data_IF_839697097111
#
_entry.id   IF_839697097111
#
_cell.length_a   1.000
_cell.length_b   1.000
_cell.length_c   1.000
_cell.angle_alpha   90.00
_cell.angle_beta   90.00
_cell.angle_gamma   90.00
#
_symmetry.space_group_name_H-M   'P 1'
#
loop_
_entity.id
_entity.type
_entity.pdbx_description
1 polymer ?
#
# COMPACT_ATOMS: atom_id res chain seq x y z
N UNK A 1 53.61 30.12 -14.59
CA UNK A 1 53.15 30.92 -14.16
C UNK A 1 52.31 29.93 -13.24
N UNK A 2 52.19 29.87 -11.90
CA UNK A 2 51.11 29.27 -11.34
C UNK A 2 50.90 30.63 -10.24
N UNK A 3 49.78 30.77 -10.75
CA UNK A 3 49.25 31.80 -9.50
C UNK A 3 48.40 31.31 -7.90
N UNK A 4 49.19 31.36 -7.35
CA UNK A 4 48.51 31.05 -5.86
C UNK A 4 47.10 32.05 -5.33
N UNK A 5 46.28 31.47 -5.31
CA UNK A 5 44.89 32.30 -4.93
C UNK A 5 45.27 31.94 -3.31
N UNK A 6 45.39 32.83 -2.61
CA UNK A 6 44.54 33.02 -1.11
C UNK A 6 44.01 32.62 -0.64
N UNK A 7 44.50 31.62 0.48
CA UNK A 7 43.51 30.65 1.13
C UNK A 7 42.33 31.45 1.46
N UNK A 8 41.75 32.84 1.95
CA UNK A 8 41.00 33.94 1.95
C UNK A 8 40.40 33.84 1.06
N UNK A 9 40.40 33.96 -0.05
CA UNK A 9 39.06 33.94 -1.43
C UNK A 9 38.28 32.52 -1.49
N UNK A 10 39.60 31.36 -0.97
CA UNK A 10 38.43 29.84 -0.99
C UNK A 10 37.86 30.14 0.12
N UNK A 11 37.71 30.67 1.26
CA UNK A 11 37.01 30.94 3.13
C UNK A 11 35.98 31.74 2.42
N UNK A 12 36.19 32.68 1.66
CA UNK A 12 34.43 33.38 1.53
C UNK A 12 33.71 33.09 0.50
N UNK A 13 34.07 31.72 -0.28
CA UNK A 13 33.35 31.50 -1.30
C UNK A 13 32.38 30.36 -0.94
N UNK A 14 33.22 29.38 0.16
CA UNK A 14 32.43 28.80 0.77
C UNK A 14 31.07 29.24 1.96
N UNK A 15 31.44 30.51 2.44
CA UNK A 15 30.68 30.82 3.49
C UNK A 15 29.28 31.79 3.05
N UNK A 16 29.29 31.76 0.97
CA UNK A 16 28.41 32.25 0.34
C UNK A 16 27.81 30.79 -0.28
N UNK A 17 28.09 29.84 -0.02
CA UNK A 17 27.79 29.02 -0.80
C UNK A 17 26.50 27.43 0.44
N UNK A 18 26.85 28.20 1.92
CA UNK A 18 25.91 27.44 3.04
C UNK A 18 24.83 28.95 2.97
N UNK A 19 23.99 28.65 1.98
CA UNK A 19 22.55 28.81 2.17
C UNK A 19 21.89 27.58 1.80
N UNK A 20 22.26 26.56 2.63
CA UNK A 20 21.63 25.82 3.77
C UNK A 20 20.23 26.52 4.16
N UNK A 21 18.63 26.32 3.84
CA UNK A 21 17.97 26.97 4.34
C UNK A 21 17.31 25.77 5.44
N UNK A 22 18.24 26.28 6.57
CA UNK A 22 17.51 25.41 7.50
C UNK A 22 16.30 25.53 7.87
N UNK A 23 15.22 24.98 7.83
CA UNK A 23 14.29 25.53 8.42
C UNK A 23 13.85 25.14 9.67
N UNK A 24 14.05 25.58 10.98
CA UNK A 24 14.26 25.32 12.26
C UNK A 24 12.94 25.18 12.71
N UNK A 25 12.08 23.63 12.27
CA UNK A 25 11.03 23.08 12.36
C UNK A 25 11.21 22.95 14.04
N UNK A 26 9.80 23.74 14.55
CA UNK A 26 9.77 23.17 15.92
C UNK A 26 9.16 21.97 16.10
N UNK A 27 8.98 21.29 15.48
CA UNK A 27 7.90 20.26 15.20
C UNK A 27 9.20 18.91 15.21
N UNK A 28 8.89 17.48 15.78
CA UNK A 28 9.77 16.43 15.65
C UNK A 28 8.96 15.68 14.49
N UNK A 29 9.34 15.26 13.51
CA UNK A 29 9.33 14.22 12.41
C UNK A 29 9.53 12.87 12.80
N UNK A 30 8.45 12.04 12.59
CA UNK A 30 8.76 10.60 12.53
C UNK A 30 8.55 9.83 11.32
N UNK A 31 8.94 8.88 10.65
CA UNK A 31 8.14 8.11 9.47
C UNK A 31 8.82 6.36 9.94
N UNK A 32 7.30 6.12 9.24
CA UNK A 32 7.46 4.25 9.38
C UNK A 32 6.53 4.02 8.36
N UNK A 33 6.85 2.81 8.08
CA UNK A 33 6.32 1.74 7.16
C UNK A 33 6.44 0.55 7.48
N UNK A 34 5.44 -0.07 7.22
CA UNK A 34 4.97 -2.04 7.60
C UNK A 34 4.45 -2.45 6.37
N UNK A 35 4.67 -3.57 6.16
CA UNK A 35 3.98 -4.61 5.59
C UNK A 35 2.67 -4.95 5.89
N UNK A 36 1.58 -4.94 5.14
CA UNK A 36 0.15 -5.28 5.50
C UNK A 36 -0.50 -5.65 4.08
N UNK A 37 0.31 -6.71 3.61
CA UNK A 37 0.45 -7.54 2.39
C UNK A 37 -0.53 -8.39 2.83
N UNK A 38 -2.34 -8.47 2.55
CA UNK A 38 -3.04 -9.85 3.28
C UNK A 38 -2.79 -10.96 2.04
N UNK A 39 -3.63 -12.27 2.15
CA UNK A 39 -2.92 -13.41 1.41
C UNK A 39 -2.69 -13.54 -0.08
N UNK A 40 -1.93 -14.04 -0.50
CA UNK A 40 -1.46 -14.00 -2.20
C UNK A 40 -1.91 -14.79 -2.88
N UNK A 41 -3.15 -15.92 -2.55
CA UNK A 41 -3.90 -17.05 -3.18
C UNK A 41 -5.13 -17.15 -2.60
N UNK A 42 -6.09 -17.71 -3.47
CA UNK A 42 -7.16 -17.63 -3.44
C UNK A 42 -8.28 -16.86 -2.66
N UNK A 43 -8.19 -15.68 -2.45
CA UNK A 43 -8.93 -14.49 -1.75
C UNK A 43 -9.47 -13.39 -2.16
N UNK A 44 -10.48 -13.62 -2.41
CA UNK A 44 -11.37 -13.04 -2.92
C UNK A 44 -11.03 -11.08 -3.13
N UNK A 45 -10.57 -10.26 -4.19
CA UNK A 45 -10.04 -9.40 -4.11
C UNK A 45 -11.11 -8.40 -3.82
N UNK A 46 -10.70 -7.19 -3.02
CA UNK A 46 -11.74 -6.31 -2.58
C UNK A 46 -11.72 -4.91 -3.94
N UNK A 47 -12.72 -4.49 -3.96
CA UNK A 47 -13.42 -3.14 -5.03
C UNK A 47 -14.17 -3.98 -5.97
N UNK A 48 -13.68 -4.52 -6.99
CA UNK A 48 -14.61 -4.67 -8.26
C UNK A 48 -15.85 -5.87 -8.16
N UNK A 49 -16.16 -5.85 -7.13
CA UNK A 49 -17.39 -7.27 -6.60
C UNK A 49 -16.90 -8.57 -7.91
N UNK A 50 -16.49 -9.00 -7.96
CA UNK A 50 -16.16 -9.75 -8.68
C UNK A 50 -15.81 -11.47 -7.90
N UNK A 51 -16.60 -12.05 -8.27
CA UNK A 51 -16.19 -13.23 -7.36
C UNK A 51 -15.38 -14.14 -8.58
N UNK A 52 -14.52 -14.07 -9.52
CA UNK A 52 -13.76 -14.66 -10.39
C UNK A 52 -12.59 -13.76 -10.08
N UNK A 53 -12.26 -13.06 -9.42
CA UNK A 53 -11.22 -11.99 -9.32
C UNK A 53 -10.53 -12.62 -7.50
N UNK A 54 -9.74 -13.37 -7.87
CA UNK A 54 -8.84 -13.89 -6.62
C UNK A 54 -7.81 -13.64 -6.94
N UNK A 55 -6.40 -13.56 -5.39
CA UNK A 55 -5.50 -13.52 -5.66
C UNK A 55 -4.79 -14.62 -6.08
N UNK A 56 -3.35 -14.35 -6.59
CA UNK A 56 -2.90 -15.50 -7.31
C UNK A 56 -1.36 -15.26 -7.72
N UNK A 57 -0.95 -14.29 -6.70
CA UNK A 57 0.28 -13.69 -6.57
C UNK A 57 0.49 -12.59 -5.85
N UNK A 58 1.78 -11.54 -6.34
CA UNK A 58 1.61 -10.55 -6.21
C UNK A 58 2.83 -9.85 -7.10
N UNK A 59 2.61 -8.29 -7.16
CA UNK A 59 3.03 -7.61 -8.23
C UNK A 59 3.96 -6.51 -7.38
N UNK A 60 3.60 -5.75 -6.06
CA UNK A 60 4.21 -5.60 -5.38
C UNK A 60 3.52 -5.45 -4.17
N UNK A 61 4.12 -5.72 -2.81
CA UNK A 61 3.37 -5.30 -1.69
C UNK A 61 2.37 -4.55 -0.95
N UNK A 62 1.48 -4.70 -0.32
CA UNK A 62 0.90 -3.50 0.17
C UNK A 62 1.83 -2.59 1.67
N UNK A 63 1.39 -1.51 1.93
CA UNK A 63 2.69 -0.96 3.04
C UNK A 63 1.58 0.27 3.46
N UNK A 64 1.44 0.58 5.08
CA UNK A 64 1.42 1.15 5.58
C UNK A 64 2.62 1.86 6.08
N UNK A 65 2.41 3.52 5.44
CA UNK A 65 3.13 4.31 5.93
C UNK A 65 2.71 5.73 7.04
N UNK A 66 3.04 5.96 7.87
CA UNK A 66 2.80 6.73 9.11
C UNK A 66 3.87 8.04 9.22
N UNK A 67 3.47 9.02 9.02
CA UNK A 67 3.79 10.07 9.13
C UNK A 67 3.46 10.78 10.47
N UNK A 68 4.25 10.96 11.35
CA UNK A 68 3.98 11.73 13.16
C UNK A 68 4.36 13.16 13.07
N UNK A 69 3.86 13.73 13.24
CA UNK A 69 4.49 14.88 13.76
C UNK A 69 4.24 15.42 14.94
N UNK A 70 4.69 15.63 16.11
CA UNK A 70 4.82 16.10 17.31
C UNK A 70 5.11 17.35 17.83
N UNK A 71 4.80 18.25 18.79
CA UNK A 71 5.32 19.10 19.64
C UNK A 71 6.31 18.84 20.08
N UNK A 72 7.60 18.92 20.72
CA UNK A 72 8.53 18.65 21.52
C UNK A 72 7.75 18.40 22.87
N UNK A 73 7.10 19.30 23.64
CA UNK A 73 6.53 18.74 24.77
C UNK A 73 4.83 18.94 24.55
N UNK A 74 3.88 18.95 23.60
CA UNK A 74 2.89 19.41 23.32
C UNK A 74 1.93 18.13 22.29
N UNK A 75 1.29 18.23 21.35
CA UNK A 75 0.53 17.88 20.63
C UNK A 75 1.12 16.87 20.18
N UNK A 76 0.79 15.45 19.57
CA UNK A 76 0.96 14.90 18.58
C UNK A 76 -0.04 14.63 17.52
N UNK A 77 0.49 14.17 16.51
CA UNK A 77 -0.89 13.67 14.93
C UNK A 77 0.20 12.66 14.17
N UNK A 78 -0.73 11.30 13.97
CA UNK A 78 -0.30 10.28 13.30
C UNK A 78 -0.89 10.47 12.16
N UNK A 79 -0.19 11.04 10.79
CA UNK A 79 -1.12 10.37 9.86
C UNK A 79 -0.73 9.33 8.67
N UNK A 80 -1.92 7.62 8.72
CA UNK A 80 -1.19 6.60 8.42
C UNK A 80 -1.55 6.25 6.78
N UNK A 81 -1.30 6.62 5.88
CA UNK A 81 -1.49 5.64 4.55
C UNK A 81 -1.10 5.00 4.29
N UNK A 82 -2.59 3.87 4.04
CA UNK A 82 -2.18 2.76 3.90
C UNK A 82 -2.56 2.14 2.37
N UNK A 83 -1.73 1.21 1.77
CA UNK A 83 -1.80 0.43 0.55
C UNK A 83 -3.55 -0.25 0.69
N UNK A 84 -4.37 0.09 0.85
CA UNK A 84 -5.38 -0.62 1.00
C UNK A 84 -6.82 0.16 0.77
N UNK A 85 -8.05 -0.91 0.83
CA UNK A 85 -9.24 0.31 0.10
C UNK A 85 -9.95 0.79 0.80
N UNK A 86 -9.85 0.79 2.30
CA UNK A 86 -10.46 1.91 3.50
C UNK A 86 -9.32 1.74 4.96
N UNK A 87 -9.41 3.06 5.18
CA UNK A 87 -8.36 3.41 6.31
C UNK A 87 -8.73 4.36 7.10
N UNK A 88 -8.58 4.39 8.17
CA UNK A 88 -9.38 5.22 9.54
C UNK A 88 -8.88 6.85 9.08
N UNK A 89 -9.75 8.21 9.55
CA UNK A 89 -10.16 9.10 10.31
C UNK A 89 -11.22 10.15 9.71
N UNK A 90 -11.93 10.61 10.76
CA UNK A 90 -13.17 11.54 10.29
C UNK A 90 -12.92 13.26 9.86
N UNK A 91 -12.16 13.88 10.53
CA UNK A 91 -11.75 15.32 9.60
C UNK A 91 -10.08 16.05 10.92
N UNK A 92 -9.47 16.07 9.72
CA UNK A 92 -8.04 16.58 10.86
C UNK A 92 -8.03 18.09 10.15
N UNK A 93 -7.24 19.07 11.13
CA UNK A 93 -7.15 20.15 10.68
C UNK A 93 -5.31 20.22 11.25
N UNK A 94 -4.47 20.66 9.96
CA UNK A 94 -2.88 21.14 10.15
C UNK A 94 -2.55 22.91 10.15
N UNK A 95 -2.61 23.50 10.44
CA UNK A 95 -2.80 24.93 10.30
C UNK A 95 -3.59 25.38 9.43
N UNK A 96 -3.43 25.77 7.89
CA UNK A 96 -4.52 25.97 7.05
C UNK A 96 -4.30 24.55 6.20
N UNK A 97 -4.47 23.94 6.39
CA UNK A 97 -4.78 22.63 5.88
C UNK A 97 -5.60 21.79 6.24
N UNK A 98 -7.21 21.66 6.04
CA UNK A 98 -7.84 20.76 6.75
C UNK A 98 -8.61 19.68 5.73
N UNK A 99 -8.28 18.61 6.36
CA UNK A 99 -8.80 16.87 5.64
C UNK A 99 -10.30 16.47 6.17
N UNK A 100 -11.29 16.69 5.29
CA UNK A 100 -12.56 15.99 5.39
C UNK A 100 -12.19 14.56 4.88
N UNK A 101 -12.38 13.40 5.99
CA UNK A 101 -12.35 12.34 5.50
C UNK A 101 -13.61 11.81 5.87
N UNK A 102 -13.91 11.09 4.58
CA UNK A 102 -15.46 10.44 4.29
C UNK A 102 -15.69 9.02 4.17
N UNK A 103 -16.21 8.73 4.52
CA UNK A 103 -16.51 7.22 4.79
C UNK A 103 -17.51 6.18 3.66
N UNK A 104 -16.42 7.12 2.22
CA UNK A 104 -17.07 6.11 1.25
C UNK A 104 -16.64 7.12 -0.11
N UNK A 105 -17.45 6.47 -1.01
CA UNK A 105 -17.23 6.74 -2.41
C UNK A 105 -17.77 8.37 -2.82
N UNK A 106 -17.36 9.61 -2.76
CA UNK A 106 -18.09 10.68 -3.34
C UNK A 106 -17.92 10.68 -4.77
N UNK A 107 -19.10 11.43 -5.69
CA UNK A 107 -18.84 11.13 -6.70
C UNK A 107 -17.91 12.69 -6.90
N UNK A 108 -17.38 13.22 -8.18
CA UNK A 108 -16.91 14.65 -8.68
C UNK A 108 -17.74 15.25 -7.84
N UNK A 109 -19.14 15.57 -8.24
CA UNK A 109 -19.95 16.91 -7.62
C UNK A 109 -20.15 16.67 -6.31
N UNK A 110 -20.42 15.44 -5.75
CA UNK A 110 -20.36 15.57 -4.49
C UNK A 110 -19.82 15.76 -3.73
N UNK A 111 -18.40 15.40 -3.87
CA UNK A 111 -16.86 15.89 -3.43
C UNK A 111 -16.78 17.57 -3.41
N UNK A 112 -17.00 18.31 -4.68
CA UNK A 112 -16.62 19.56 -4.79
C UNK A 112 -17.75 20.42 -3.79
N UNK A 113 -19.14 19.97 -4.15
CA UNK A 113 -19.95 20.22 -2.95
C UNK A 113 -19.96 20.59 -1.50
N UNK A 114 -19.40 19.05 -1.25
CA UNK A 114 -18.94 19.02 0.31
C UNK A 114 -17.73 19.74 0.67
N UNK A 115 -16.63 19.85 0.01
CA UNK A 115 -15.27 20.77 -0.15
C UNK A 115 -15.63 22.17 0.07
N UNK A 116 -16.35 22.84 -1.08
CA UNK A 116 -16.64 24.22 -1.10
C UNK A 116 -17.59 24.89 0.09
N UNK A 117 -18.61 23.92 0.75
CA UNK A 117 -19.79 24.35 1.64
C UNK A 117 -18.98 24.17 2.61
N UNK A 118 -18.05 23.46 3.34
CA UNK A 118 -16.65 23.14 4.26
C UNK A 118 -16.34 24.74 4.70
N UNK A 119 -15.34 24.67 3.33
CA UNK A 119 -14.70 26.06 3.29
C UNK A 119 -15.32 27.23 3.34
N UNK A 120 -16.13 27.50 2.51
CA UNK A 120 -16.93 29.07 2.88
C UNK A 120 -17.26 28.72 4.44
N UNK A 121 -17.72 27.76 4.89
CA UNK A 121 -18.64 27.43 6.73
C UNK A 121 -17.14 28.17 7.45
N UNK A 122 -16.32 27.35 7.28
CA UNK A 122 -15.12 28.15 8.22
C UNK A 122 -14.41 29.26 8.18
N UNK A 123 -14.31 30.05 6.65
CA UNK A 123 -14.39 31.18 6.39
C UNK A 123 -15.06 32.09 6.94
N UNK A 124 -16.71 31.31 7.05
CA UNK A 124 -17.40 32.65 7.55
C UNK A 124 -17.58 32.31 9.50
N UNK A 125 -16.93 31.12 10.37
CA UNK A 125 -16.89 31.42 11.44
C UNK A 125 -15.68 31.89 11.90
N UNK A 126 -14.37 31.88 11.50
CA UNK A 126 -13.42 33.01 11.48
C UNK A 126 -12.51 33.41 10.25
N UNK A 127 -12.94 34.20 9.56
CA UNK A 127 -12.20 35.06 8.56
C UNK A 127 -10.55 35.25 8.54
N UNK A 128 -10.38 35.68 10.08
CA UNK A 128 -9.07 35.83 10.49
C UNK A 128 -7.93 34.98 10.18
N UNK A 129 -8.16 33.57 11.08
CA UNK A 129 -8.09 32.41 11.00
C UNK A 129 -7.92 31.43 9.87
N UNK A 130 -8.93 31.89 8.80
CA UNK A 130 -9.51 31.11 7.89
C UNK A 130 -9.22 32.03 6.43
N UNK A 131 -8.59 32.55 6.37
CA UNK A 131 -8.34 33.21 5.26
C UNK A 131 -8.61 32.65 3.52
N UNK A 132 -7.63 33.15 2.48
CA UNK A 132 -7.58 32.79 1.26
C UNK A 132 -6.90 31.88 1.12
N UNK A 133 -5.98 31.47 2.37
CA UNK A 133 -4.89 30.75 2.66
C UNK A 133 -5.22 28.97 2.73
N UNK A 134 -6.82 29.21 2.98
CA UNK A 134 -7.64 28.01 3.45
C UNK A 134 -7.18 26.86 2.45
N UNK A 135 -7.02 25.55 2.54
CA UNK A 135 -6.89 24.27 1.65
C UNK A 135 -7.29 23.27 2.45
N UNK A 136 -8.70 23.16 2.12
CA UNK A 136 -10.05 21.97 1.85
C UNK A 136 -9.63 20.59 1.38
N UNK A 137 -9.18 19.94 1.85
CA UNK A 137 -8.94 18.52 0.77
C UNK A 137 -10.01 17.48 1.31
N UNK A 138 -10.30 16.30 0.26
CA UNK A 138 -10.99 15.27 0.79
C UNK A 138 -9.99 14.08 0.66
N UNK A 139 -10.24 13.38 1.51
CA UNK A 139 -9.85 11.94 1.95
C UNK A 139 -10.94 11.17 1.92
N UNK A 140 -11.46 10.05 0.51
CA UNK A 140 -12.31 9.21 0.81
C UNK A 140 -11.62 8.00 1.17
N UNK A 141 -13.06 7.14 0.98
CA UNK A 141 -12.78 6.15 1.67
C UNK A 141 -12.25 5.82 3.33
N UNK A 142 -12.47 6.51 4.42
CA UNK A 142 -12.31 6.59 5.75
C UNK A 142 -12.68 6.00 6.55
N UNK A 143 -12.19 5.59 7.53
CA UNK A 143 -13.08 4.79 9.19
C UNK A 143 -13.66 3.89 8.60
N UNK A 144 -14.81 3.78 7.53
CA UNK A 144 -15.13 2.75 7.25
C UNK A 144 -15.39 2.83 6.21
N UNK A 145 -16.91 1.79 5.77
CA UNK A 145 -17.13 2.43 4.18
C UNK A 145 -18.70 2.12 3.86
N UNK A 146 -19.49 3.06 3.47
CA UNK A 146 -20.89 3.54 3.43
C UNK A 146 -21.19 3.41 1.80
N UNK A 147 -20.02 2.96 1.01
CA UNK A 147 -20.27 2.83 -0.19
C UNK A 147 -20.49 4.15 -1.07
N UNK A 148 -20.91 4.86 -2.26
CA UNK A 148 -21.35 5.90 -2.77
C UNK A 148 -21.79 6.59 -2.29
N UNK A 149 -21.60 7.71 -2.18
CA UNK A 149 -22.55 9.43 -2.16
C UNK A 149 -22.37 9.86 -3.40
N UNK A 150 -23.45 9.90 -3.77
CA UNK A 150 -23.63 10.93 -5.00
C UNK A 150 -24.54 12.26 -4.42
N UNK A 151 -24.69 13.41 -5.73
CA UNK A 151 -25.52 14.73 -5.51
C UNK A 151 -27.00 13.87 -5.86
N UNK A 152 -27.66 14.36 -5.09
CA UNK A 152 -29.26 14.55 -5.50
C UNK A 152 -29.96 14.03 -6.50
N UNK A 153 -29.01 15.33 -7.98
CA UNK A 153 -29.32 14.66 -9.14
C UNK A 153 -28.56 13.89 -10.00
N UNK A 154 -27.59 13.19 -9.44
CA UNK A 154 -26.80 12.11 -9.52
C UNK A 154 -27.73 11.19 -8.96
N UNK A 155 -28.55 11.40 -8.05
CA UNK A 155 -28.98 9.83 -7.29
C UNK A 155 -29.77 9.67 -8.05
N UNK A 156 -30.94 10.96 -8.48
CA UNK A 156 -31.95 10.50 -9.79
C UNK A 156 -31.90 9.88 -10.81
N UNK A 157 -30.83 9.75 -11.41
CA UNK A 157 -30.65 8.77 -12.53
C UNK A 157 -30.21 7.45 -12.00
N UNK A 158 -30.10 6.84 -10.96
CA UNK A 158 -30.16 5.76 -10.48
C UNK A 158 -28.82 4.95 -11.14
N UNK A 159 -27.46 5.19 -11.64
CA UNK A 159 -26.36 4.59 -11.98
C UNK A 159 -25.85 3.41 -11.01
N UNK A 160 -25.08 2.68 -10.86
CA UNK A 160 -23.92 2.39 -9.93
C UNK A 160 -23.81 3.25 -8.75
N UNK A 161 -23.28 4.14 -9.02
CA UNK A 161 -22.99 5.11 -7.69
C UNK A 161 -24.05 5.65 -7.37
N UNK A 162 -25.37 6.14 -7.79
CA UNK A 162 -26.78 6.20 -7.41
C UNK A 162 -27.52 5.36 -6.33
N UNK A 163 -27.49 4.16 -7.07
CA UNK A 163 -27.69 2.48 -6.80
C UNK A 163 -27.16 2.62 -5.53
N UNK A 164 -26.16 2.53 -5.23
CA UNK A 164 -25.31 2.55 -4.32
C UNK A 164 -24.60 3.44 -3.35
N UNK A 165 -25.72 4.57 -3.76
CA UNK A 165 -26.25 5.84 -2.04
C UNK A 165 -26.66 5.15 -1.12
N UNK A 166 -26.01 4.48 -0.50
CA UNK A 166 -27.28 4.01 0.69
C UNK A 166 -28.12 4.21 1.83
N UNK A 167 -28.23 5.39 1.85
CA UNK A 167 -28.70 6.17 3.01
C UNK A 167 -30.11 7.26 1.82
N UNK A 168 -29.54 7.10 0.89
CA UNK A 168 -31.22 7.73 -0.48
C UNK A 168 -30.72 8.49 -0.68
N UNK A 169 -31.28 10.08 -1.32
CA UNK A 169 -31.09 10.82 -2.01
C UNK A 169 -30.51 12.18 -1.25
N UNK A 170 -30.82 12.07 0.14
CA UNK A 170 -30.23 13.08 0.74
C UNK A 170 -28.99 12.74 1.22
N UNK A 171 -28.41 11.89 1.33
CA UNK A 171 -27.23 11.20 1.38
C UNK A 171 -26.27 12.46 2.01
N UNK A 172 -25.92 13.12 0.46
CA UNK A 172 -24.65 14.34 0.48
C UNK A 172 -25.07 15.39 1.42
N UNK A 173 -26.44 15.59 1.55
CA UNK A 173 -27.12 16.55 2.21
C UNK A 173 -26.15 16.67 3.75
N UNK A 174 -26.81 15.38 4.46
CA UNK A 174 -26.46 14.85 5.23
C UNK A 174 -25.13 14.96 5.96
N UNK A 175 -24.11 14.27 5.46
CA UNK A 175 -22.95 14.93 5.27
C UNK A 175 -22.38 15.93 5.16
N UNK A 176 -22.73 16.99 4.17
CA UNK A 176 -22.40 18.34 4.20
C UNK A 176 -23.10 19.15 6.01
N UNK A 177 -24.09 18.54 6.60
CA UNK A 177 -24.55 18.69 7.39
C UNK A 177 -23.93 18.36 8.85
N UNK A 178 -23.61 17.55 8.61
CA UNK A 178 -22.53 16.81 10.09
C UNK A 178 -20.75 17.17 9.76
N UNK A 179 -20.46 17.64 8.89
CA UNK A 179 -18.93 18.21 8.87
C UNK A 179 -18.92 19.71 9.07
N UNK A 180 -20.25 20.69 8.75
CA UNK A 180 -20.48 21.73 9.20
C UNK A 180 -20.50 21.74 10.63
N UNK A 181 -21.36 20.60 11.32
CA UNK A 181 -21.20 20.56 12.87
C UNK A 181 -19.63 20.33 13.42
N UNK A 182 -19.10 19.46 12.89
CA UNK A 182 -17.70 19.25 13.12
C UNK A 182 -16.73 20.62 12.71
N UNK A 183 -16.71 21.55 11.83
CA UNK A 183 -16.15 22.53 11.85
C UNK A 183 -16.98 23.97 12.80
N UNK A 184 -17.69 23.57 13.09
CA UNK A 184 -18.13 24.37 14.34
C UNK A 184 -16.99 24.58 15.81
N UNK A 185 -17.13 23.04 15.77
CA UNK A 185 -16.95 22.39 17.10
C UNK A 185 -15.18 22.73 16.87
N UNK A 186 -14.57 22.32 15.89
CA UNK A 186 -13.34 22.76 15.50
C UNK A 186 -12.69 24.14 15.90
N UNK A 187 -13.54 25.14 15.58
CA UNK A 187 -13.03 26.26 15.56
C UNK A 187 -13.11 27.23 16.47
N UNK A 188 -14.54 26.22 17.34
CA UNK A 188 -14.90 27.14 18.72
C UNK A 188 -13.91 26.37 20.06
N UNK A 189 -12.76 25.21 19.35
CA UNK A 189 -12.76 24.73 20.62
C UNK A 189 -13.47 23.40 21.40
N UNK A 190 -14.66 23.27 20.96
CA UNK A 190 -15.54 22.58 21.83
C UNK A 190 -15.77 21.18 21.79
N UNK A 191 -15.43 20.57 22.86
CA UNK A 191 -15.48 19.14 22.52
C UNK A 191 -16.98 18.72 22.64
N UNK A 192 -16.97 17.42 21.15
CA UNK A 192 -18.58 16.95 21.32
C UNK A 192 -18.77 15.61 21.96
N UNK A 193 -20.14 15.31 22.15
CA UNK A 193 -19.79 14.25 22.87
C UNK A 193 -20.25 12.80 22.09
N UNK A 194 -19.54 11.75 22.64
CA UNK A 194 -19.30 10.71 21.99
C UNK A 194 -20.63 10.56 21.01
N UNK A 195 -20.05 9.92 20.07
CA UNK A 195 -21.14 9.50 19.09
C UNK A 195 -21.75 7.56 19.48
N UNK A 196 -22.70 6.85 19.12
CA UNK A 196 -23.01 5.61 19.14
C UNK A 196 -22.11 5.01 18.94
N UNK A 197 -21.59 3.64 19.75
CA UNK A 197 -20.79 3.04 19.64
C UNK A 197 -20.58 2.02 18.27
N UNK A 198 -20.00 1.77 17.18
CA UNK A 198 -20.13 0.47 16.16
C UNK A 198 -20.33 -0.90 17.51
N UNK A 199 -21.64 -1.47 16.58
CA UNK A 199 -21.38 -3.21 16.90
C UNK A 199 -20.05 -3.60 16.60
N UNK A 200 -20.02 -4.74 17.74
CA UNK A 200 -18.47 -5.65 17.44
C UNK A 200 -19.10 -7.12 16.79
N UNK A 201 -18.77 -7.74 15.75
CA UNK A 201 -19.22 -8.37 14.40
C UNK A 201 -18.02 -9.67 14.50
N UNK A 202 -17.41 -9.48 15.22
CA UNK A 202 -15.71 -10.41 15.31
C UNK A 202 -16.38 -12.16 14.90
N UNK A 203 -17.30 -12.21 16.11
CA UNK A 203 -17.75 -13.71 16.41
C UNK A 203 -18.92 -13.79 15.71
N UNK A 204 -19.12 -12.96 14.14
CA UNK A 204 -20.38 -13.37 13.50
C UNK A 204 -20.17 -13.54 12.29
N UNK A 205 -18.42 -13.56 12.05
CA UNK A 205 -18.41 -13.51 10.74
C UNK A 205 -18.42 -14.91 10.12
N UNK A 206 -18.64 -15.28 8.29
CA UNK A 206 -19.29 -16.54 8.18
C UNK A 206 -17.91 -16.46 6.99
N UNK A 207 -16.85 -17.67 6.87
CA UNK A 207 -16.11 -17.34 6.05
C UNK A 207 -16.37 -18.98 5.08
N UNK A 208 -16.72 -18.79 3.96
CA UNK A 208 -16.83 -19.64 2.78
C UNK A 208 -15.49 -20.27 1.97
N UNK A 209 -14.75 -19.08 2.47
CA UNK A 209 -12.79 -20.00 1.77
C UNK A 209 -12.58 -21.09 2.62
N UNK A 210 -12.42 -21.85 1.76
CA UNK A 210 -12.26 -23.71 2.20
C UNK A 210 -10.14 -22.89 2.93
N UNK A 211 -9.93 -23.92 3.82
CA UNK A 211 -8.61 -23.86 4.36
C UNK A 211 -7.39 -24.40 3.87
N UNK A 212 -6.24 -24.07 4.14
CA UNK A 212 -5.12 -24.65 3.47
C UNK A 212 -5.16 -26.20 4.62
N UNK A 213 -5.17 -27.73 3.58
CA UNK A 213 -5.54 -28.71 4.18
C UNK A 213 -4.17 -29.39 4.47
N UNK A 214 -3.91 -29.16 2.76
CA UNK A 214 -2.34 -29.92 2.73
C UNK A 214 -1.45 -29.25 1.64
N UNK A 215 -0.22 -29.63 1.54
CA UNK A 215 0.42 -29.04 0.38
C UNK A 215 1.54 -30.34 -0.31
N UNK A 216 1.65 -30.62 -1.47
CA UNK A 216 2.43 -32.21 -1.86
C UNK A 216 3.31 -31.44 -2.95
N UNK A 217 4.02 -32.30 -3.66
CA UNK A 217 4.63 -32.14 -4.62
C UNK A 217 4.70 -33.69 -5.20
N UNK A 218 4.99 -34.31 -6.84
CA UNK A 218 5.27 -34.60 -7.59
C UNK A 218 5.95 -36.02 -6.77
N UNK A 219 6.37 -37.62 -6.85
CA UNK A 219 6.88 -38.40 -6.01
C UNK A 219 8.59 -37.67 -6.17
N UNK A 220 9.30 -37.56 -5.41
CA UNK A 220 11.02 -37.35 -5.61
C UNK A 220 11.30 -36.07 -6.08
N UNK A 221 10.20 -34.93 -5.52
CA UNK A 221 10.67 -33.66 -5.69
C UNK A 221 10.09 -32.67 -4.56
N UNK A 222 11.03 -32.21 -4.37
CA UNK A 222 10.93 -31.29 -2.90
C UNK A 222 10.07 -29.79 -3.33
N UNK A 223 10.03 -29.52 -1.90
CA UNK A 223 9.13 -28.21 -2.29
C UNK A 223 10.76 -27.01 -2.02
N UNK A 224 10.78 -26.41 -3.30
CA UNK A 224 11.52 -25.70 -4.09
C UNK A 224 12.45 -25.84 -4.91
N UNK A 225 11.99 -27.22 -5.55
CA UNK A 225 12.38 -27.64 -6.77
C UNK A 225 11.69 -27.09 -7.69
N UNK A 226 12.81 -26.58 -9.07
CA UNK A 226 12.38 -26.49 -10.19
C UNK A 226 11.90 -27.05 -10.87
N UNK A 227 10.78 -26.48 -11.32
CA UNK A 227 9.84 -26.81 -12.25
C UNK A 227 10.03 -26.64 -13.58
N UNK A 228 10.56 -25.31 -13.80
CA UNK A 228 10.85 -24.59 -15.44
C UNK A 228 11.88 -23.71 -14.87
N UNK A 229 13.21 -24.22 -15.39
CA UNK A 229 14.08 -23.43 -14.85
C UNK A 229 14.60 -22.61 -16.01
N UNK A 230 15.31 -21.55 -15.85
CA UNK A 230 15.61 -20.38 -16.77
C UNK A 230 16.47 -21.09 -18.36
N UNK A 231 16.84 -20.68 -19.39
CA UNK A 231 17.48 -21.30 -20.47
C UNK A 231 19.05 -21.49 -20.15
N UNK A 232 19.67 -22.40 -20.63
CA UNK A 232 20.58 -23.01 -19.66
C UNK A 232 21.66 -22.05 -20.63
N UNK A 233 22.90 -22.05 -19.78
CA UNK A 233 23.69 -20.26 -20.57
C UNK A 233 23.43 -19.13 -21.32
N UNK A 234 22.12 -18.99 -20.57
CA UNK A 234 21.16 -17.83 -21.24
C UNK A 234 21.96 -16.46 -20.54
N UNK A 235 22.03 -15.55 -21.75
CA UNK A 235 22.16 -14.08 -21.70
C UNK A 235 21.02 -13.27 -22.08
N UNK A 236 20.64 -12.33 -21.11
CA UNK A 236 19.74 -11.43 -21.49
C UNK A 236 20.09 -10.22 -21.22
N UNK A 237 19.16 -9.24 -22.23
CA UNK A 237 19.14 -7.53 -22.05
C UNK A 237 18.25 -7.02 -21.37
N UNK A 238 19.11 -5.72 -20.77
CA UNK A 238 17.98 -4.74 -19.91
C UNK A 238 16.49 -4.97 -20.85
N UNK A 239 15.09 -4.89 -20.20
CA UNK A 239 14.22 -4.82 -20.28
C UNK A 239 13.81 -6.00 -21.15
N UNK A 240 14.44 -6.82 -21.15
CA UNK A 240 13.46 -8.08 -21.37
C UNK A 240 12.98 -9.09 -19.77
N UNK A 241 12.78 -9.88 -20.03
CA UNK A 241 11.75 -10.89 -18.91
C UNK A 241 12.66 -12.08 -18.67
N UNK A 242 12.95 -12.19 -17.73
CA UNK A 242 13.04 -13.91 -17.17
C UNK A 242 12.33 -14.39 -16.04
N UNK A 243 12.35 -15.85 -16.26
CA UNK A 243 11.11 -16.71 -15.12
C UNK A 243 11.91 -17.48 -14.90
N UNK A 244 11.29 -18.33 -13.86
CA UNK A 244 11.73 -19.36 -13.01
C UNK A 244 10.45 -19.89 -12.42
N UNK A 245 9.84 -21.49 -12.70
CA UNK A 245 8.90 -21.89 -11.80
C UNK A 245 9.21 -23.13 -11.20
N UNK A 246 9.03 -22.64 -9.63
CA UNK A 246 9.00 -24.24 -8.62
C UNK A 246 7.72 -24.37 -8.11
N UNK A 247 8.42 -25.74 -7.39
CA UNK A 247 7.15 -26.79 -6.75
C UNK A 247 7.19 -25.74 -5.37
N UNK A 248 5.82 -25.27 -5.12
CA UNK A 248 5.40 -24.57 -3.89
C UNK A 248 4.21 -25.08 -3.29
N UNK A 249 4.53 -24.49 -1.82
CA UNK A 249 3.28 -24.70 -1.03
C UNK A 249 2.12 -23.58 -1.33
N UNK A 250 0.65 -23.57 -0.51
CA UNK A 250 -0.25 -22.11 -0.58
C UNK A 250 0.59 -21.08 -0.02
N UNK A 251 0.61 -19.92 -0.42
CA UNK A 251 1.11 -18.31 -0.02
C UNK A 251 -0.14 -18.03 1.14
N UNK A 252 -0.79 -18.95 1.93
CA UNK A 252 -1.70 -18.61 2.84
C UNK A 252 -1.08 -19.33 4.31
N UNK A 253 -0.21 -20.04 4.47
CA UNK A 253 0.50 -20.71 4.73
C UNK A 253 1.19 -19.62 5.81
N UNK A 254 2.27 -18.71 4.88
CA UNK A 254 2.75 -18.09 5.77
C UNK A 254 2.68 -16.69 4.96
N UNK A 255 2.31 -15.47 5.62
CA UNK A 255 2.60 -14.23 4.42
C UNK A 255 4.14 -13.96 4.00
N UNK A 256 4.94 -14.36 4.57
CA UNK A 256 6.46 -13.66 4.54
C UNK A 256 6.25 -12.58 4.73
N UNK A 257 5.68 -11.59 6.09
CA UNK A 257 5.05 -10.24 5.99
C UNK A 257 6.63 -9.91 6.84
N UNK A 258 6.97 -8.63 5.76
CA UNK A 258 8.92 -8.42 5.97
C UNK A 258 9.41 -8.85 5.68
N UNK A 259 9.12 -10.37 5.24
CA UNK A 259 10.26 -11.07 4.36
C UNK A 259 9.83 -10.78 2.64
N UNK A 260 9.92 -12.40 1.90
CA UNK A 260 9.98 -12.05 0.16
C UNK A 260 9.25 -13.60 -0.32
N UNK A 261 8.69 -13.83 -0.61
CA UNK A 261 8.27 -14.60 -1.40
C UNK A 261 9.31 -15.01 -3.10
N UNK A 262 9.90 -13.90 -3.19
CA UNK A 262 10.38 -14.17 -4.91
C UNK A 262 11.40 -12.79 -4.29
N UNK A 263 12.85 -13.44 -4.84
CA UNK A 263 14.30 -12.66 -4.83
C UNK A 263 14.88 -12.71 -6.05
N UNK A 264 15.30 -11.38 -6.30
CA UNK A 264 16.64 -11.62 -7.97
C UNK A 264 17.71 -11.65 -6.79
N UNK A 265 18.85 -12.21 -6.96
CA UNK A 265 20.32 -12.00 -6.21
C UNK A 265 21.24 -12.15 -7.44
N UNK A 266 22.45 -11.43 -7.12
CA UNK A 266 23.17 -11.14 -7.78
C UNK A 266 24.41 -12.21 -6.99
N UNK A 267 25.32 -12.57 -8.06
CA UNK A 267 26.38 -13.23 -7.90
C UNK A 267 27.80 -12.12 -7.42
N UNK A 268 28.18 -11.64 -6.27
CA UNK A 268 29.60 -11.04 -6.21
C UNK A 268 30.48 -11.21 -5.26
N UNK A 269 31.70 -11.31 -5.35
CA UNK A 269 32.86 -12.36 -4.54
C UNK A 269 32.35 -13.68 -4.38
N UNK A 270 32.14 -14.46 -5.24
CA UNK A 270 31.74 -15.58 -4.85
C UNK A 270 30.34 -15.70 -3.97
N UNK A 271 29.55 -14.83 -3.59
CA UNK A 271 28.48 -14.77 -2.64
C UNK A 271 27.07 -14.47 -3.43
N UNK A 272 26.06 -14.71 -3.65
CA UNK A 272 24.57 -14.25 -3.88
C UNK A 272 24.32 -13.62 -2.93
N UNK A 273 23.90 -12.19 -3.34
CA UNK A 273 23.54 -11.31 -2.78
C UNK A 273 21.76 -11.02 -3.13
N UNK A 274 21.24 -10.47 -2.48
CA UNK A 274 19.26 -10.12 -2.77
C UNK A 274 19.93 -8.63 -3.57
N UNK A 275 19.18 -8.41 -4.54
CA UNK A 275 19.31 -7.21 -5.19
C UNK A 275 18.06 -6.58 -5.32
N UNK A 276 16.62 -7.04 -6.09
CA UNK A 276 15.38 -6.92 -5.99
C UNK A 276 14.41 -8.22 -5.21
N UNK A 277 13.61 -7.63 -4.96
CA UNK A 277 12.75 -8.45 -4.18
C UNK A 277 11.09 -8.57 -4.84
N UNK A 278 10.00 -9.10 -4.06
CA UNK A 278 8.75 -8.58 -4.63
C UNK A 278 7.78 -7.25 -4.13
N UNK A 279 8.63 -6.56 -3.49
CA UNK A 279 7.96 -5.23 -3.67
C UNK A 279 9.00 -4.06 -4.79
N UNK A 280 9.80 -4.50 -5.00
CA UNK A 280 10.51 -4.15 -6.50
C UNK A 280 9.40 -4.02 -7.70
N UNK A 281 8.88 -3.19 -8.53
CA UNK A 281 7.82 -3.21 -9.29
C UNK A 281 8.44 -4.35 -10.81
N UNK A 282 9.57 -4.78 -10.98
CA UNK A 282 10.37 -5.33 -11.93
C UNK A 282 10.22 -6.90 -11.72
N UNK A 283 9.91 -7.06 -10.24
CA UNK A 283 9.61 -8.65 -9.70
C UNK A 283 8.00 -8.76 -9.79
N UNK A 284 7.46 -10.03 -9.80
CA UNK A 284 6.16 -10.79 -10.11
C UNK A 284 6.83 -12.28 -9.27
N UNK A 285 5.85 -12.24 -8.25
CA UNK A 285 5.54 -13.67 -7.71
C UNK A 285 3.99 -14.15 -7.83
N UNK A 286 3.93 -14.62 -8.74
CA UNK A 286 2.78 -15.85 -9.28
C UNK A 286 2.58 -16.86 -9.04
N UNK A 287 1.46 -17.56 -8.02
CA UNK A 287 1.46 -18.45 -7.60
C UNK A 287 -0.10 -19.34 -8.22
N UNK A 288 0.15 -20.47 -8.63
CA UNK A 288 -1.20 -21.25 -9.79
C UNK A 288 -1.30 -23.28 -8.81
N UNK A 289 -2.22 -23.88 -9.09
CA UNK A 289 -2.59 -25.18 -8.60
C UNK A 289 -3.18 -24.99 -10.27
N UNK A 290 -3.21 -26.46 -10.62
CA UNK A 290 -3.83 -27.01 -11.73
C UNK A 290 -4.70 -26.98 -11.65
N UNK A 291 -5.06 -27.38 -10.98
CA UNK A 291 -7.23 -27.71 -10.54
C UNK A 291 -6.72 -27.08 -9.11
N UNK A 292 -8.54 -26.27 -8.59
CA UNK A 292 -8.76 -25.16 -7.44
C UNK A 292 -8.43 -26.24 -6.38
N UNK A 293 -8.67 -27.54 -6.03
CA UNK A 293 -8.44 -28.09 -4.37
C UNK A 293 -7.19 -29.14 -4.93
N UNK A 294 -6.17 -28.77 -5.68
CA UNK A 294 -4.92 -29.67 -5.96
C UNK A 294 -4.21 -29.74 -4.53
N UNK A 295 -3.37 -30.32 -4.12
CA UNK A 295 -2.31 -30.44 -3.06
C UNK A 295 -1.38 -29.49 -3.68
N UNK A 296 -1.02 -30.12 -5.09
CA UNK A 296 0.04 -29.50 -5.58
C UNK A 296 0.02 -27.97 -6.11
N UNK A 297 0.84 -27.09 -6.03
CA UNK A 297 1.17 -26.05 -6.19
C UNK A 297 2.63 -25.40 -6.82
N UNK A 298 1.99 -24.12 -8.12
CA UNK A 298 3.53 -23.93 -8.23
C UNK A 298 3.46 -22.63 -8.14
N UNK A 299 4.80 -22.50 -7.73
CA UNK A 299 5.51 -20.83 -8.24
C UNK A 299 6.18 -19.92 -9.00
N UNK A 300 5.81 -18.83 -9.89
CA UNK A 300 6.90 -18.72 -10.92
C UNK A 300 6.88 -17.42 -10.69
N UNK A 301 8.80 -17.44 -10.26
CA UNK A 301 9.01 -15.85 -9.96
C UNK A 301 9.11 -15.25 -11.46
N UNK A 302 9.10 -13.97 -12.25
CA UNK A 302 9.30 -13.43 -13.00
C UNK A 302 10.15 -11.77 -12.56
N UNK A 303 10.96 -11.79 -13.40
CA UNK A 303 11.71 -10.85 -13.37
C UNK A 303 12.28 -10.02 -15.06
N UNK A 304 11.33 -8.54 -14.60
CA UNK A 304 11.96 -7.94 -15.91
C UNK A 304 13.07 -7.04 -15.56
N UNK A 305 13.93 -7.59 -16.10
CA UNK A 305 15.15 -6.44 -16.02
C UNK A 305 14.87 -5.12 -16.45
N UNK A 306 15.41 -4.04 -15.31
CA UNK A 306 15.41 -3.03 -15.26
C UNK A 306 16.20 -2.22 -16.27
N UNK A 307 16.01 -1.33 -16.84
CA UNK A 307 17.13 -0.25 -17.49
C UNK A 307 18.49 -0.10 -15.97
N UNK A 308 18.11 0.12 -15.24
CA UNK A 308 19.30 0.53 -14.19
C UNK A 308 20.01 -1.27 -13.58
N UNK A 309 19.26 -2.19 -14.11
CA UNK A 309 20.18 -3.07 -13.64
C UNK A 309 22.00 -2.70 -14.44
N UNK A 310 23.12 -3.78 -13.25
CA UNK A 310 24.10 -3.61 -14.09
C UNK A 310 24.14 -5.07 -14.41
N UNK A 311 25.60 -5.37 -15.30
CA UNK A 311 25.55 -6.26 -15.90
C UNK A 311 26.14 -7.36 -14.68
N UNK A 312 26.13 -8.63 -15.03
CA UNK A 312 26.35 -9.81 -14.08
C UNK A 312 25.87 -11.15 -14.45
N UNK A 313 25.85 -11.61 -13.09
CA UNK A 313 25.38 -12.66 -12.94
C UNK A 313 24.29 -13.10 -12.22
N UNK A 314 23.00 -13.27 -12.44
CA UNK A 314 21.53 -13.42 -11.83
C UNK A 314 21.46 -15.23 -11.50
N UNK A 315 20.63 -14.86 -10.38
CA UNK A 315 19.50 -16.23 -10.04
C UNK A 315 18.53 -15.35 -9.39
N UNK A 316 17.37 -16.61 -9.78
CA UNK A 316 15.57 -16.11 -9.41
C UNK A 316 15.71 -17.03 -7.90
N UNK A 317 15.30 -16.19 -6.79
CA UNK A 317 15.03 -17.31 -5.18
C UNK A 317 13.81 -17.24 -5.25
N UNK A 318 12.90 -18.89 -4.82
CA UNK A 318 11.85 -18.47 -4.39
C UNK A 318 11.63 -19.06 -2.52
N UNK A 319 11.29 -18.38 -2.07
CA UNK A 319 11.00 -18.81 -0.45
C UNK A 319 9.30 -18.93 -0.18
N UNK A 320 8.97 -19.75 0.37
CA UNK A 320 7.51 -20.81 0.78
C UNK A 320 7.46 -21.24 1.53
N UNK A 321 6.34 -21.52 2.15
CA UNK A 321 6.02 -22.67 3.37
C UNK A 321 5.03 -23.41 2.88
N UNK A 322 5.01 -24.84 3.09
CA UNK A 322 3.91 -25.67 2.90
C UNK A 322 3.52 -26.61 4.17
N UNK A 323 2.29 -26.88 4.02
CA UNK A 323 1.38 -27.53 5.30
C UNK A 323 1.55 -28.81 4.89
N UNK A 324 2.38 -29.70 5.69
CA UNK A 324 1.90 -31.03 6.17
C UNK A 324 0.54 -32.06 6.27
N UNK A 325 0.40 -33.02 5.85
CA UNK A 325 -1.02 -33.29 6.39
C UNK A 325 -1.87 -33.15 7.66
N UNK A 326 -0.07 -33.52 8.71
CA UNK A 326 -1.04 -33.07 10.27
C UNK A 326 -0.92 -32.30 10.83
N UNK A 327 -0.85 -30.70 9.79
CA UNK A 327 -0.77 -29.08 9.78
C UNK A 327 0.51 -28.95 9.90
N UNK A 328 1.37 -29.16 10.13
CA UNK A 328 2.76 -28.35 10.40
C UNK A 328 3.20 -28.00 8.95
N UNK A 329 3.54 -26.18 9.48
CA UNK A 329 4.29 -25.44 8.38
C UNK A 329 5.18 -25.76 8.39
N UNK A 330 6.50 -26.12 7.39
CA UNK A 330 7.71 -25.71 7.51
C UNK A 330 8.09 -25.05 6.35
N UNK A 331 9.12 -24.27 6.25
CA UNK A 331 9.93 -22.96 5.52
C UNK A 331 10.84 -23.93 4.40
N UNK A 332 10.86 -23.27 3.39
CA UNK A 332 11.46 -23.61 2.20
C UNK A 332 12.08 -22.41 1.25
N UNK A 333 12.99 -22.97 0.69
CA UNK A 333 13.72 -22.39 -0.10
C UNK A 333 13.98 -23.25 -1.90
N UNK A 334 13.98 -22.22 -3.17
CA UNK A 334 14.27 -22.70 -4.19
C UNK A 334 15.00 -21.68 -5.09
N UNK A 335 16.53 -22.17 -5.81
CA UNK A 335 16.72 -21.08 -6.51
C UNK A 335 17.44 -21.67 -8.28
N UNK A 336 16.67 -21.19 -9.09
CA UNK A 336 17.03 -21.01 -10.54
C UNK A 336 18.26 -21.20 -10.86
N UNK A 337 18.97 -22.03 -11.41
CA UNK A 337 19.68 -21.63 -12.74
C UNK A 337 20.15 -20.43 -12.58
N UNK A 338 21.92 -20.27 -12.80
CA UNK A 338 22.84 -18.53 -13.21
C UNK A 338 22.14 -18.63 -14.18
N UNK A 339 22.21 -16.93 -14.94
CA UNK A 339 22.05 -16.39 -16.24
C UNK A 339 23.11 -14.88 -16.26
N UNK A 340 23.17 -14.63 -17.40
CA UNK A 340 24.02 -13.59 -17.22
C UNK A 340 23.19 -12.30 -17.78
N UNK A 341 23.20 -11.35 -17.44
CA UNK A 341 22.76 -9.97 -17.80
C UNK A 341 23.56 -8.95 -18.66
N UNK A 342 23.56 -8.44 -19.39
CA UNK A 342 23.87 -7.72 -20.41
C UNK A 342 23.90 -6.29 -20.55
#
# INVERSE_FOLDING_TARGET
MAVSLPFHFLFFLLLLLDRAVYASSEYLIGVGSYDITGPAADVNMMGYANSDQTASGIHFRLRARAFIVAEPQGKRVAFVNLDACMASQIMLRIGQLVILSVPGEFTTMAGRRLRDAVKSFLISLDSKEFGNNLHVVIAGLTNTYSQYITTFEEYEVQRYEGASTLYGPHTLTAYIQEFKKLATALVSGQTLPSGPQPPDLLDKQISLLAPVVVDSTPLGVDFGDVKADVPPKSTFRRGQQVNATFWSGCPRNDLMTEGSFAVVETLRGGKWVPVYDDDDFSVKFKWSRQVKLSPESQATVEWRIPESAVAGVYRLRHYGASKSLFGAITSFSGASSAFVVV
#
